data_IF_994088398497
#
_entry.id   IF_994088398497
#
_cell.length_a   1.000
_cell.length_b   1.000
_cell.length_c   1.000
_cell.angle_alpha   90.00
_cell.angle_beta   90.00
_cell.angle_gamma   90.00
#
_symmetry.space_group_name_H-M   'P 1'
#
loop_
_entity.id
_entity.type
_entity.pdbx_description
1 polymer ?
#
# COMPACT_ATOMS: atom_id res chain seq x y z
N UNK A 1 11.34 5.83 -5.59
CA UNK A 1 10.63 7.15 -5.44
C UNK A 1 10.03 7.04 -4.69
N UNK A 2 9.35 5.59 -4.26
CA UNK A 2 8.17 5.40 -3.36
C UNK A 2 8.23 5.73 -1.57
N UNK A 3 10.16 6.03 -1.36
CA UNK A 3 10.81 6.19 -0.03
C UNK A 3 9.50 7.64 0.31
N UNK A 4 9.32 8.56 -0.71
CA UNK A 4 9.10 10.10 -0.23
C UNK A 4 8.04 10.09 0.17
N UNK A 5 6.70 9.24 -0.29
CA UNK A 5 5.73 8.81 -0.05
C UNK A 5 5.42 8.51 1.49
N UNK A 6 6.20 7.70 1.70
CA UNK A 6 6.45 7.18 3.27
C UNK A 6 6.91 7.58 4.04
N UNK A 7 7.62 8.58 3.68
CA UNK A 7 8.12 10.20 4.54
C UNK A 7 7.26 10.96 5.33
N UNK A 8 6.13 11.54 3.58
CA UNK A 8 5.10 12.01 4.03
C UNK A 8 3.52 11.97 4.92
N UNK A 9 3.98 10.43 4.77
CA UNK A 9 2.45 9.65 5.68
C UNK A 9 3.06 9.47 7.02
N UNK A 10 4.39 9.86 7.13
CA UNK A 10 5.23 9.58 8.57
C UNK A 10 5.01 10.97 9.12
N UNK A 11 5.32 11.95 7.94
CA UNK A 11 5.07 13.31 8.95
C UNK A 11 3.73 13.68 9.19
N UNK A 12 2.69 13.32 8.54
CA UNK A 12 1.33 13.25 8.53
C UNK A 12 0.89 12.30 9.79
N UNK A 13 1.53 11.89 10.44
CA UNK A 13 1.01 10.61 11.47
C UNK A 13 0.34 9.95 10.95
N UNK A 14 -0.36 9.56 9.74
CA UNK A 14 -1.52 9.20 9.20
C UNK A 14 -1.22 7.66 9.30
N UNK A 15 0.08 7.23 9.21
CA UNK A 15 0.60 5.61 9.62
C UNK A 15 -0.08 4.79 11.10
N UNK A 16 -0.02 3.84 10.88
CA UNK A 16 -0.57 3.01 12.33
C UNK A 16 1.14 2.47 12.90
N UNK A 17 0.92 1.75 14.16
CA UNK A 17 2.48 1.60 14.24
C UNK A 17 2.64 -0.31 13.46
N UNK A 18 1.32 -0.51 13.25
CA UNK A 18 1.65 -1.65 12.33
C UNK A 18 1.79 -1.53 10.95
N UNK A 19 1.89 -0.76 10.50
CA UNK A 19 2.06 0.45 9.40
C UNK A 19 3.84 0.83 9.09
N UNK A 20 4.03 1.35 10.56
CA UNK A 20 5.57 1.78 10.55
C UNK A 20 6.30 0.36 10.54
N UNK A 21 6.12 -0.61 11.04
CA UNK A 21 6.64 -1.95 11.24
C UNK A 21 6.73 -2.37 9.84
N UNK A 22 6.05 -2.30 9.33
CA UNK A 22 6.40 -2.56 7.62
C UNK A 22 6.20 -2.30 6.30
N UNK A 23 7.40 -1.18 6.96
CA UNK A 23 7.47 -0.23 6.09
C UNK A 23 7.64 -0.60 4.43
N UNK A 24 8.74 -1.61 4.74
CA UNK A 24 8.51 -1.99 3.27
C UNK A 24 7.43 -2.79 2.01
N UNK A 25 6.42 -3.16 2.73
CA UNK A 25 4.80 -3.13 2.44
C UNK A 25 4.32 -2.31 1.71
N UNK A 26 4.38 -0.98 3.26
CA UNK A 26 3.84 0.48 2.21
C UNK A 26 4.33 0.92 0.86
N UNK A 27 5.55 0.96 1.26
CA UNK A 27 6.11 1.62 -0.08
C UNK A 27 6.00 0.86 -1.01
N UNK A 28 6.06 -0.08 -1.19
CA UNK A 28 6.02 -1.59 -2.24
C UNK A 28 3.95 -1.19 -3.01
N UNK A 29 2.77 -1.56 -1.92
CA UNK A 29 1.72 -1.08 -2.57
C UNK A 29 1.91 0.23 -2.61
N UNK A 30 2.48 1.36 -2.00
CA UNK A 30 2.17 2.86 -2.39
C UNK A 30 2.67 2.86 -3.79
N UNK A 31 3.82 2.20 -3.91
CA UNK A 31 4.69 2.54 -5.76
C UNK A 31 3.83 1.79 -6.48
N UNK A 32 2.38 0.85 -6.39
CA UNK A 32 1.46 0.48 -7.21
C UNK A 32 0.59 1.47 -7.14
N UNK A 33 0.18 2.01 -6.44
CA UNK A 33 -0.75 3.37 -6.46
C UNK A 33 -0.46 4.09 -7.03
N UNK A 34 0.43 4.76 -6.45
CA UNK A 34 1.37 6.04 -7.89
C UNK A 34 1.26 5.41 -8.75
N UNK A 35 1.87 4.23 -9.66
CA UNK A 35 2.08 3.82 -10.94
C UNK A 35 1.19 3.90 -11.78
N UNK A 36 -0.05 2.96 -10.97
CA UNK A 36 -1.49 3.26 -11.24
C UNK A 36 -2.17 5.03 -11.62
N UNK A 37 -1.98 5.53 -10.77
CA UNK A 37 -2.43 6.81 -10.67
C UNK A 37 -1.60 7.95 -12.07
N UNK A 38 -0.30 7.44 -12.23
CA UNK A 38 0.49 7.95 -13.13
C UNK A 38 1.47 8.86 -12.82
N UNK A 39 1.30 8.58 -11.39
CA UNK A 39 2.01 9.66 -10.55
C UNK A 39 4.12 9.10 -10.26
N UNK A 40 4.30 9.37 -11.17
CA UNK A 40 5.86 7.89 -11.09
C UNK A 40 7.05 9.28 -10.81
N UNK A 41 6.63 10.16 -10.27
CA UNK A 41 7.65 11.49 -9.60
C UNK A 41 7.61 11.97 -8.28
N UNK A 42 9.09 11.87 -7.51
CA UNK A 42 8.74 12.69 -6.06
C UNK A 42 8.54 13.93 -6.51
N UNK A 43 8.62 14.75 -7.40
CA UNK A 43 8.19 16.02 -7.38
C UNK A 43 7.18 16.58 -7.09
N UNK A 44 6.36 15.35 -8.19
CA UNK A 44 4.70 15.29 -8.32
C UNK A 44 3.86 14.94 -6.78
N UNK A 45 4.44 13.93 -6.08
CA UNK A 45 4.37 13.74 -4.67
C UNK A 45 4.34 14.69 -3.89
N UNK A 46 5.37 15.30 -3.97
CA UNK A 46 5.56 16.40 -3.38
C UNK A 46 4.39 17.60 -2.97
N UNK A 47 3.74 17.53 -4.44
CA UNK A 47 2.91 18.65 -4.65
C UNK A 47 1.69 18.30 -4.54
N UNK A 48 1.31 16.95 -4.13
CA UNK A 48 -0.06 15.92 -3.72
C UNK A 48 -0.09 16.82 -2.30
N UNK A 49 -1.72 17.59 -2.27
CA UNK A 49 -2.16 18.05 -0.79
C UNK A 49 -2.74 16.85 -0.22
N UNK A 50 -2.74 17.13 1.02
CA UNK A 50 -3.15 16.35 2.05
C UNK A 50 -4.65 15.39 1.92
N UNK A 51 -4.82 15.77 1.39
CA UNK A 51 -6.55 15.34 1.31
C UNK A 51 -6.04 13.82 -0.10
N UNK A 52 -5.29 14.62 -1.08
CA UNK A 52 -5.07 13.41 -1.97
C UNK A 52 -4.15 11.89 -1.49
N UNK A 53 -3.22 12.84 -0.55
CA UNK A 53 -2.37 11.50 0.47
C UNK A 53 -3.39 10.73 1.42
N UNK A 54 -3.98 11.11 1.43
CA UNK A 54 -5.82 10.50 2.16
C UNK A 54 -5.80 9.36 1.33
N UNK A 55 -6.43 10.09 0.24
CA UNK A 55 -6.75 9.12 -0.99
C UNK A 55 -5.74 7.85 -1.00
N UNK A 56 -4.65 8.25 -1.59
CA UNK A 56 -3.65 7.42 -1.46
C UNK A 56 -3.44 6.41 -0.37
N UNK A 57 -3.73 6.71 0.98
CA UNK A 57 -3.38 5.57 1.85
C UNK A 57 -4.52 4.80 2.05
N UNK A 58 -5.87 5.30 1.78
CA UNK A 58 -6.82 4.28 1.58
C UNK A 58 -6.84 3.69 0.93
N UNK A 59 -6.20 3.58 -0.36
CA UNK A 59 -5.84 2.70 -1.39
C UNK A 59 -5.09 1.81 -0.94
N UNK A 60 -4.04 2.28 -0.87
CA UNK A 60 -2.99 1.26 0.13
C UNK A 60 -3.44 0.30 1.34
N UNK A 61 -4.49 1.08 1.98
CA UNK A 61 -4.90 0.11 2.73
C UNK A 61 -5.79 -0.84 2.30
N UNK A 62 -7.18 -0.78 1.32
CA UNK A 62 -7.83 -1.61 0.63
C UNK A 62 -6.70 -2.43 0.15
N UNK A 63 -5.49 -2.62 -1.06
CA UNK A 63 -5.11 -3.25 -1.51
C UNK A 63 -4.42 -4.06 -0.57
N UNK A 64 -3.64 -3.64 0.97
CA UNK A 64 -3.15 -4.15 1.53
C UNK A 64 -4.27 -5.10 2.12
N UNK A 65 -5.52 -4.97 2.61
CA UNK A 65 -7.09 -5.86 3.00
C UNK A 65 -7.22 -6.97 2.25
N UNK A 66 -6.58 -6.40 1.02
CA UNK A 66 -7.63 -7.27 -0.34
C UNK A 66 -6.31 -8.52 -0.65
N UNK A 67 -4.63 -7.96 -0.40
CA UNK A 67 -3.90 -9.11 -0.30
C UNK A 67 -3.90 -10.41 0.94
N UNK A 68 -4.14 -9.77 1.54
CA UNK A 68 -4.05 -10.57 2.95
C UNK A 68 -5.58 -11.32 2.80
N UNK A 69 -6.68 -11.04 1.52
CA UNK A 69 -7.60 -11.89 1.72
C UNK A 69 -7.65 -12.96 1.16
N UNK A 70 -6.90 -12.42 -0.47
CA UNK A 70 -6.55 -13.37 -1.32
C UNK A 70 -5.13 -14.83 -1.12
N UNK A 71 -4.29 -14.19 0.35
CA UNK A 71 -3.62 -15.35 0.64
C UNK A 71 -5.04 -16.19 1.03
N UNK A 72 -5.86 -16.08 2.35
CA UNK A 72 -6.48 -16.92 3.17
C UNK A 72 -7.50 -17.79 1.55
N UNK A 73 -7.88 -17.26 0.98
CA UNK A 73 -8.87 -18.12 -0.02
C UNK A 73 -7.96 -18.57 -1.62
N UNK A 74 -6.10 -18.32 -1.31
CA UNK A 74 -5.79 -18.99 -2.07
C UNK A 74 -5.13 -20.56 -1.43
N UNK A 75 -4.79 -20.70 -0.16
CA UNK A 75 -4.78 -21.50 0.67
C UNK A 75 -5.94 -22.50 0.71
N UNK A 76 -7.01 -21.91 0.90
CA UNK A 76 -8.01 -23.23 0.73
C UNK A 76 -8.52 -23.69 -0.58
N UNK A 77 -7.78 -23.10 -1.69
CA UNK A 77 -7.49 -23.68 -2.86
C UNK A 77 -6.79 -24.75 -3.54
N UNK A 78 -5.42 -24.76 -2.47
CA UNK A 78 -4.65 -25.43 -2.91
C UNK A 78 -4.37 -26.91 -1.63
N UNK A 79 -5.10 -26.63 -0.87
CA UNK A 79 -5.54 -27.77 -0.24
C UNK A 79 -6.44 -28.75 -0.43
N UNK A 80 -7.57 -28.57 -1.36
CA UNK A 80 -8.27 -29.73 -1.75
C UNK A 80 -7.92 -29.99 -3.20
N UNK A 81 -6.39 -29.72 -3.66
CA UNK A 81 -6.37 -30.51 -4.98
C UNK A 81 -5.61 -31.69 -4.74
N UNK A 82 -4.50 -31.70 -3.34
CA UNK A 82 -3.76 -32.32 -3.13
C UNK A 82 -4.58 -33.95 -2.29
N UNK A 83 -5.71 -34.17 -2.55
CA UNK A 83 -6.53 -34.91 -1.87
C UNK A 83 -7.30 -35.57 -2.46
N UNK A 84 -7.08 -35.58 -4.07
CA UNK A 84 -8.33 -36.63 -4.61
C UNK A 84 -7.48 -37.07 -5.84
#
# INVERSE_FOLDING_TARGET
MSEFAFIRFLSLSLLTEEEKENKNEIIEITEQVLDAEGIECDSKISKVSEEKLKEILEEVRKIRKKKRKTYDENEIANTVEEAN
#
